data_IF_363887358994
#
_entry.id   IF_363887358994
#
_cell.length_a   1.000
_cell.length_b   1.000
_cell.length_c   1.000
_cell.angle_alpha   90.00
_cell.angle_beta   90.00
_cell.angle_gamma   90.00
#
_symmetry.space_group_name_H-M   'P 1'
#
loop_
_entity.id
_entity.type
_entity.pdbx_description
1 polymer ?
#
# COMPACT_ATOMS: atom_id res chain seq x y z
N UNK A 1 -0.90 24.72 -4.90
CA UNK A 1 -1.39 23.86 -3.70
C UNK A 1 -2.06 22.85 -4.18
N UNK A 2 -2.00 21.93 -5.03
CA UNK A 2 -2.73 20.40 -5.08
C UNK A 2 -2.46 19.50 -4.12
N UNK A 3 -2.83 19.90 -3.59
CA UNK A 3 -2.95 18.48 -2.26
C UNK A 3 -3.84 17.00 -2.61
N UNK A 4 -2.94 16.05 -3.12
CA UNK A 4 -3.14 14.85 -3.42
C UNK A 4 -4.04 14.15 -2.60
N UNK A 5 -5.36 14.47 -2.77
CA UNK A 5 -6.52 13.68 -2.21
C UNK A 5 -7.17 12.54 -3.08
N UNK A 6 -6.14 12.33 -3.78
CA UNK A 6 -6.63 11.16 -4.60
C UNK A 6 -6.26 9.68 -4.24
N UNK A 7 -5.28 9.67 -3.52
CA UNK A 7 -4.87 8.39 -2.82
C UNK A 7 -6.36 7.97 -1.66
N UNK A 8 -6.52 8.97 -0.84
CA UNK A 8 -7.61 8.87 -0.23
C UNK A 8 -8.93 8.36 -0.36
N UNK A 9 -8.93 9.40 -1.75
CA UNK A 9 -10.31 8.87 -2.41
C UNK A 9 -10.41 7.77 -3.29
N UNK A 10 -9.44 7.09 -3.45
CA UNK A 10 -8.84 5.67 -4.20
C UNK A 10 -9.14 4.25 -2.71
N UNK A 11 -8.22 4.64 -1.63
CA UNK A 11 -8.15 3.96 -0.72
C UNK A 11 -10.13 3.44 -0.23
N UNK A 12 -10.56 4.91 0.05
CA UNK A 12 -11.90 4.99 0.43
C UNK A 12 -12.84 4.20 -0.34
N UNK A 13 -12.58 4.14 -1.79
CA UNK A 13 -13.87 3.29 -2.47
C UNK A 13 -13.22 2.19 -2.88
N UNK A 14 -12.22 1.67 -2.40
CA UNK A 14 -11.53 0.40 -2.31
C UNK A 14 -11.89 -0.54 -1.17
N UNK A 15 -12.22 0.20 0.23
CA UNK A 15 -12.86 0.02 1.28
C UNK A 15 -14.23 -0.32 0.76
N UNK A 16 -15.27 1.09 0.98
CA UNK A 16 -16.39 1.31 0.59
C UNK A 16 -16.93 -0.44 -0.39
N UNK A 17 -16.31 -0.88 -1.36
CA UNK A 17 -16.19 -2.09 -2.07
C UNK A 17 -16.04 -3.21 -1.23
N UNK A 18 -15.75 -3.53 -0.16
CA UNK A 18 -14.92 -4.59 0.55
C UNK A 18 -13.85 -5.29 0.11
N UNK A 19 -12.79 -4.44 -0.50
CA UNK A 19 -11.67 -4.98 -0.84
C UNK A 19 -10.97 -4.86 0.24
N UNK A 20 -10.10 -6.32 -0.01
CA UNK A 20 -9.16 -6.37 1.47
C UNK A 20 -7.78 -5.39 0.59
N UNK A 21 -7.94 -4.40 2.09
CA UNK A 21 -6.49 -3.24 1.60
C UNK A 21 -5.62 -3.01 2.48
N UNK A 22 -4.30 -2.88 2.00
CA UNK A 22 -3.38 -2.53 3.39
C UNK A 22 -2.64 -1.08 2.86
N UNK A 23 -1.73 -0.73 3.49
CA UNK A 23 -1.32 0.58 3.29
C UNK A 23 0.33 0.51 4.01
N UNK A 24 1.83 0.61 2.85
CA UNK A 24 2.89 0.28 3.21
C UNK A 24 3.66 1.99 3.52
N UNK A 25 3.89 2.07 4.58
CA UNK A 25 4.53 3.97 4.42
C UNK A 25 4.78 4.18 5.68
N UNK A 26 5.99 5.01 5.68
CA UNK A 26 6.41 5.31 7.44
C UNK A 26 5.72 6.32 7.86
N UNK A 27 5.68 6.93 8.79
CA UNK A 27 4.66 7.27 9.42
C UNK A 27 3.07 7.54 9.26
N UNK A 28 2.40 8.70 9.55
CA UNK A 28 0.99 8.81 9.13
C UNK A 28 0.36 8.89 8.08
N UNK A 29 -0.48 8.03 7.99
CA UNK A 29 -1.58 8.93 6.46
C UNK A 29 -2.77 9.44 7.05
N UNK A 30 -3.39 10.48 5.62
CA UNK A 30 -5.00 10.36 5.81
C UNK A 30 -5.87 8.96 5.35
N UNK A 31 -5.30 8.30 4.76
CA UNK A 31 -6.10 6.91 4.67
C UNK A 31 -6.01 5.65 5.36
N UNK A 32 -5.40 5.93 6.47
CA UNK A 32 -4.88 5.36 7.73
C UNK A 32 -6.60 4.57 8.48
N UNK A 33 -7.01 5.23 8.38
CA UNK A 33 -8.39 4.61 8.84
C UNK A 33 -9.64 4.24 8.47
N UNK A 34 -9.16 3.68 6.81
CA UNK A 34 -9.55 3.07 5.92
C UNK A 34 -9.41 1.53 5.53
N UNK A 35 -8.19 1.13 6.06
CA UNK A 35 -7.23 0.06 6.12
C UNK A 35 -7.30 -0.43 7.14
N UNK A 36 -7.66 -2.28 6.73
CA UNK A 36 -7.48 -3.20 8.10
C UNK A 36 -6.21 -3.07 8.74
N UNK A 37 -5.09 -2.64 7.70
CA UNK A 37 -3.98 -3.28 7.73
C UNK A 37 -2.74 -2.14 7.08
N UNK A 38 -2.09 -1.83 8.14
CA UNK A 38 -1.29 -0.68 7.85
C UNK A 38 0.37 -1.48 8.65
N UNK A 39 1.49 -1.36 7.22
CA UNK A 39 3.12 -1.48 7.66
C UNK A 39 3.53 -0.37 7.59
N UNK A 40 4.43 -0.45 8.21
CA UNK A 40 5.25 0.95 8.95
C UNK A 40 6.48 0.70 8.46
N UNK A 41 6.61 0.90 6.91
CA UNK A 41 7.77 0.25 6.71
C UNK A 41 8.59 1.18 4.95
N UNK A 42 9.74 0.99 4.75
CA UNK A 42 9.81 1.36 3.22
C UNK A 42 9.57 0.40 2.36
N UNK A 43 8.85 0.63 1.59
CA UNK A 43 8.25 -0.21 0.50
C UNK A 43 9.61 -1.39 -0.03
N UNK A 44 10.80 -0.39 -0.23
CA UNK A 44 11.87 -1.59 -1.44
C UNK A 44 12.40 -2.57 -0.01
N UNK A 45 12.48 -2.34 1.49
CA UNK A 45 12.58 -3.02 2.74
C UNK A 45 11.48 -3.94 2.40
N UNK A 46 10.53 -3.97 2.32
CA UNK A 46 9.48 -5.18 2.86
C UNK A 46 8.56 -5.76 1.72
N UNK A 47 8.86 -5.35 0.75
CA UNK A 47 8.43 -6.12 -0.50
C UNK A 47 8.68 -7.20 -0.85
N UNK A 48 10.07 -7.68 -0.77
CA UNK A 48 11.41 -8.37 -1.09
C UNK A 48 11.02 -9.25 0.12
N UNK A 49 10.42 -9.18 0.95
CA UNK A 49 10.01 -10.16 2.54
C UNK A 49 8.74 -10.89 1.74
N UNK A 50 7.68 -10.39 1.62
CA UNK A 50 6.40 -10.33 1.21
C UNK A 50 6.33 -11.08 0.07
N UNK A 51 7.06 -11.17 -1.08
CA UNK A 51 7.13 -12.01 -2.20
C UNK A 51 8.18 -13.65 -1.44
N UNK A 52 8.53 -13.42 -0.60
CA UNK A 52 9.23 -14.73 -0.45
C UNK A 52 8.47 -15.44 0.73
N UNK A 53 6.97 -14.87 1.36
CA UNK A 53 5.68 -15.30 1.59
C UNK A 53 5.04 -15.96 1.06
N UNK A 54 4.65 -15.62 -0.43
CA UNK A 54 4.15 -15.89 -1.17
C UNK A 54 4.66 -16.56 -2.76
N UNK A 55 3.44 -16.50 -3.96
CA UNK A 55 3.79 -17.20 -5.17
C UNK A 55 4.45 -16.15 -6.50
N UNK A 56 4.57 -14.79 -5.41
CA UNK A 56 4.78 -13.40 -6.65
C UNK A 56 6.39 -13.42 -6.72
N UNK A 57 6.75 -13.46 -7.92
CA UNK A 57 8.11 -12.84 -8.43
C UNK A 57 8.07 -11.12 -8.80
N UNK A 58 8.80 -10.55 -8.47
CA UNK A 58 9.25 -9.09 -9.23
C UNK A 58 10.08 -9.55 -10.23
N UNK A 59 9.32 -8.75 -11.44
CA UNK A 59 10.12 -9.11 -12.68
C UNK A 59 11.55 -8.19 -12.35
N UNK A 60 12.83 -8.83 -13.27
CA UNK A 60 13.91 -8.15 -13.19
C UNK A 60 14.23 -6.96 -14.10
N UNK A 61 14.30 -5.48 -13.44
CA UNK A 61 13.87 -4.91 -14.97
C UNK A 61 14.97 -4.92 -16.00
N UNK A 62 14.50 -4.60 -17.10
CA UNK A 62 15.90 -4.84 -18.28
C UNK A 62 16.12 -3.85 -18.54
N UNK A 63 18.08 -4.18 -18.46
CA UNK A 63 18.59 -3.17 -18.37
C UNK A 63 18.91 -2.84 -20.22
#
# INVERSE_FOLDING_TARGET
>A
MYKNYFLVLFVRAAHEAGAATAIVNLGETRADKFVPLKINARLGEILPRLLNTGSLSVPVPYS
#
